data_IF_373960481809
#
_entry.id   IF_373960481809
#
_cell.length_a   1.000
_cell.length_b   1.000
_cell.length_c   1.000
_cell.angle_alpha   90.00
_cell.angle_beta   90.00
_cell.angle_gamma   90.00
#
_symmetry.space_group_name_H-M   'P 1'
#
loop_
_entity.id
_entity.type
_entity.pdbx_description
1 polymer ?
#
# COMPACT_ATOMS: atom_id res chain seq x y z
N UNK A 1 -3.51 -16.09 6.48
CA UNK A 1 -2.75 -15.99 6.01
C UNK A 1 -2.46 -14.11 6.21
N UNK A 2 -3.96 -13.49 5.95
CA UNK A 2 -4.03 -12.35 6.30
C UNK A 2 -5.22 -12.01 6.78
N UNK A 3 -5.63 -10.63 7.76
CA UNK A 3 -6.90 -10.12 8.03
C UNK A 3 -6.88 -8.96 8.13
N UNK A 4 -7.62 -8.65 6.85
CA UNK A 4 -7.57 -7.16 5.97
C UNK A 4 -9.12 -6.38 6.33
N UNK A 5 -8.80 -5.17 6.89
CA UNK A 5 -10.03 -4.50 7.06
C UNK A 5 -10.15 -2.92 6.17
N UNK A 6 -10.84 -3.43 5.01
CA UNK A 6 -10.79 -1.98 4.20
C UNK A 6 -12.45 -1.54 3.46
N UNK A 7 -13.11 -0.66 4.18
CA UNK A 7 -12.49 0.31 4.98
C UNK A 7 -12.62 -0.10 6.57
N UNK A 8 -11.16 0.93 6.98
CA UNK A 8 -11.74 0.63 8.53
C UNK A 8 -11.66 2.12 9.00
N UNK A 9 -13.39 2.06 9.56
CA UNK A 9 -13.93 3.62 10.34
C UNK A 9 -13.09 3.71 11.76
N UNK A 10 -13.27 4.75 12.00
CA UNK A 10 -12.67 5.44 13.17
C UNK A 10 -13.30 4.60 14.94
N UNK A 11 -14.84 3.96 14.79
CA UNK A 11 -15.42 3.34 15.69
C UNK A 11 -14.66 1.76 15.14
N UNK A 12 -14.31 1.27 14.17
CA UNK A 12 -13.54 -0.07 13.94
C UNK A 12 -12.11 0.19 14.49
N UNK A 13 -11.43 0.77 14.52
CA UNK A 13 -10.23 1.40 15.02
C UNK A 13 -10.24 1.56 16.32
N UNK A 14 -11.40 1.99 17.12
CA UNK A 14 -11.40 2.56 18.90
C UNK A 14 -11.60 0.74 19.10
N UNK A 15 -12.63 0.15 18.71
CA UNK A 15 -12.63 -1.13 19.21
C UNK A 15 -11.47 -2.08 19.03
N UNK A 16 -10.66 -2.20 17.56
CA UNK A 16 -9.38 -2.72 17.62
C UNK A 16 -8.56 -2.53 19.12
N UNK A 17 -8.56 -1.14 18.62
CA UNK A 17 -7.20 -0.46 20.02
C UNK A 17 -7.87 -0.79 21.28
N UNK A 18 -8.72 -0.88 21.96
CA UNK A 18 -9.76 -1.60 22.79
C UNK A 18 -9.52 -2.64 23.35
N UNK A 19 -9.73 -3.50 22.61
CA UNK A 19 -9.96 -5.13 22.45
C UNK A 19 -11.61 -4.87 22.45
N UNK A 20 -12.37 -4.66 22.47
CA UNK A 20 -13.90 -4.41 22.48
C UNK A 20 -14.19 -5.65 21.32
N UNK A 21 -15.36 -6.42 21.61
CA UNK A 21 -15.48 -8.30 20.79
C UNK A 21 -17.04 -8.20 20.94
N UNK A 22 -17.46 -6.97 20.45
CA UNK A 22 -19.39 -7.02 20.20
C UNK A 22 -19.63 -7.02 18.97
N UNK A 23 -19.00 -7.31 17.44
CA UNK A 23 -19.63 -7.99 16.52
C UNK A 23 -18.54 -9.09 16.40
N UNK A 24 -18.46 -9.59 15.34
CA UNK A 24 -18.22 -10.77 14.33
C UNK A 24 -16.47 -10.05 13.99
N UNK A 25 -16.71 -8.83 13.02
CA UNK A 25 -15.46 -8.38 12.82
C UNK A 25 -14.65 -8.35 13.73
N UNK A 26 -14.75 -7.31 15.15
CA UNK A 26 -13.61 -7.65 16.10
C UNK A 26 -13.59 -8.24 16.92
N UNK A 27 -14.26 -9.89 17.20
CA UNK A 27 -14.33 -10.85 17.72
C UNK A 27 -13.34 -11.73 16.94
N UNK A 28 -13.61 -11.49 15.66
CA UNK A 28 -12.60 -12.06 14.54
C UNK A 28 -11.09 -11.73 14.61
N UNK A 29 -10.58 -10.40 14.84
CA UNK A 29 -9.69 -9.66 15.16
C UNK A 29 -9.10 -10.13 16.18
N UNK A 30 -9.60 -10.39 17.48
CA UNK A 30 -9.04 -10.57 18.09
C UNK A 30 -8.89 -12.11 18.99
N UNK A 31 -8.55 -12.76 17.51
CA UNK A 31 -8.42 -14.54 17.38
C UNK A 31 -7.87 -15.01 16.32
N UNK A 32 -7.68 -13.91 15.22
CA UNK A 32 -6.58 -14.33 14.24
C UNK A 32 -5.43 -14.42 14.96
N UNK A 33 -4.15 -15.53 13.88
CA UNK A 33 -3.08 -15.36 13.80
C UNK A 33 -1.85 -14.90 13.52
N UNK A 34 -2.85 -14.34 12.23
CA UNK A 34 -2.28 -13.73 11.36
C UNK A 34 -1.94 -12.09 11.31
N UNK A 35 -1.24 -11.56 9.97
CA UNK A 35 -1.12 -10.28 10.47
C UNK A 35 -2.74 -9.51 10.27
N UNK A 36 -2.56 -8.79 11.06
CA UNK A 36 -3.93 -7.90 10.89
C UNK A 36 -3.14 -6.37 10.43
N UNK A 37 -4.39 -5.76 8.89
CA UNK A 37 -4.10 -4.83 8.10
C UNK A 37 -5.10 -4.12 8.14
N UNK A 38 -5.24 -2.91 8.34
CA UNK A 38 -6.30 -1.84 8.15
C UNK A 38 -5.89 -0.76 7.21
N UNK A 39 -6.71 -0.29 6.70
CA UNK A 39 -7.14 1.16 6.46
C UNK A 39 -8.20 1.98 6.20
N UNK A 40 -7.37 2.42 7.00
CA UNK A 40 -8.98 3.58 7.42
C UNK A 40 -9.27 4.61 6.42
N UNK A 41 -10.48 4.84 6.73
CA UNK A 41 -11.37 6.01 5.57
C UNK A 41 -12.41 6.29 6.56
N UNK A 42 -12.31 7.90 6.33
CA UNK A 42 -13.17 8.81 7.64
C UNK A 42 -13.16 10.50 6.95
N UNK A 43 -13.59 11.10 6.99
CA UNK A 43 -13.61 12.42 6.90
C UNK A 43 -12.39 12.78 7.71
N UNK A 44 -11.40 13.90 6.94
CA UNK A 44 -10.04 14.99 7.66
C UNK A 44 -10.01 14.94 8.89
N UNK A 45 -11.06 15.64 9.64
CA UNK A 45 -11.19 15.62 10.80
C UNK A 45 -11.57 14.85 11.95
N UNK A 46 -12.03 13.33 11.61
CA UNK A 46 -12.18 12.34 12.11
C UNK A 46 -11.25 11.42 11.92
N UNK A 47 -10.16 11.35 11.31
CA UNK A 47 -9.35 11.22 11.21
C UNK A 47 -7.59 11.88 12.14
N UNK A 48 -8.02 13.23 11.82
CA UNK A 48 -6.88 14.05 12.76
C UNK A 48 -7.42 14.01 13.83
N UNK A 49 -8.35 13.65 14.59
CA UNK A 49 -9.08 13.55 16.07
C UNK A 49 -8.16 13.01 16.92
N UNK A 50 -7.65 13.19 17.88
CA UNK A 50 -6.38 13.02 18.40
C UNK A 50 -6.89 11.45 19.51
N UNK A 51 -8.00 11.29 19.64
CA UNK A 51 -8.51 9.76 19.81
C UNK A 51 -8.42 8.57 18.61
N UNK A 52 -8.44 9.22 17.25
CA UNK A 52 -8.23 8.39 16.36
C UNK A 52 -6.41 8.52 16.12
N UNK A 53 -5.92 9.43 16.97
CA UNK A 53 -4.60 9.25 16.10
C UNK A 53 -3.81 7.74 17.24
N UNK A 54 -4.43 8.79 18.29
CA UNK A 54 -4.00 7.09 19.68
C UNK A 54 -4.40 6.28 19.86
N UNK A 55 -5.13 5.82 19.06
CA UNK A 55 -5.63 4.29 18.39
C UNK A 55 -4.64 3.54 17.50
N UNK A 56 -4.96 4.54 16.30
CA UNK A 56 -3.57 4.43 15.60
C UNK A 56 -2.14 4.05 15.92
N UNK A 57 -1.83 4.66 16.85
CA UNK A 57 -0.54 4.65 17.42
C UNK A 57 -0.75 3.36 18.10
N UNK A 58 -1.24 3.36 19.09
CA UNK A 58 -1.55 1.90 19.92
C UNK A 58 -1.54 0.88 18.66
N UNK A 59 -2.05 0.92 17.72
CA UNK A 59 -2.33 -0.44 16.89
C UNK A 59 -0.63 -1.05 16.01
N UNK A 60 -0.08 0.36 16.02
CA UNK A 60 1.22 0.08 14.94
C UNK A 60 1.99 -0.54 16.41
N UNK A 61 1.79 0.15 17.75
CA UNK A 61 2.54 -0.47 18.64
C UNK A 61 2.26 -2.30 18.80
N UNK A 62 1.06 -2.57 18.64
CA UNK A 62 0.76 -4.20 18.53
C UNK A 62 0.80 -4.97 17.20
N UNK A 63 1.76 -3.91 16.39
CA UNK A 63 1.94 -4.76 15.28
C UNK A 63 1.12 -5.06 14.36
N UNK A 64 -0.25 -4.01 14.27
CA UNK A 64 -1.72 -4.01 13.44
C UNK A 64 -0.61 -2.90 12.19
N UNK A 65 -0.48 -3.85 10.97
CA UNK A 65 -0.38 -2.72 9.99
C UNK A 65 -1.52 -1.34 9.07
N UNK A 66 -0.89 -0.22 9.09
CA UNK A 66 -1.58 0.47 8.73
C UNK A 66 -1.35 1.14 7.50
N UNK A 67 -2.29 0.47 6.05
CA UNK A 67 -2.30 1.38 5.09
C UNK A 67 -2.90 2.94 5.08
N UNK A 68 -1.96 3.83 5.36
CA UNK A 68 -2.60 5.43 5.34
C UNK A 68 -3.59 6.06 4.00
N UNK A 69 -4.58 6.65 4.67
CA UNK A 69 -5.24 7.26 3.70
C UNK A 69 -4.61 8.17 2.79
N UNK A 70 -5.45 8.44 1.34
CA UNK A 70 -4.75 9.37 0.82
C UNK A 70 -5.63 10.62 0.82
N UNK A 71 -4.86 11.77 0.06
CA UNK A 71 -5.88 12.87 0.16
C UNK A 71 -6.76 12.75 -1.12
N UNK A 72 -7.90 13.65 -0.58
CA UNK A 72 -9.08 13.40 -1.53
C UNK A 72 -10.11 14.77 -0.89
N UNK A 73 -10.95 14.68 -2.21
CA UNK A 73 -12.04 15.68 -1.74
C UNK A 73 -13.25 15.15 -0.86
N UNK A 74 -13.78 15.30 -0.03
CA UNK A 74 -14.81 14.29 0.41
C UNK A 74 -16.53 14.85 0.38
N UNK A 75 -17.25 14.49 0.64
CA UNK A 75 -18.61 14.15 0.53
C UNK A 75 -18.78 15.78 1.21
N UNK A 76 -18.29 16.52 2.50
CA UNK A 76 -18.47 18.15 3.06
C UNK A 76 -17.99 18.90 1.92
N UNK A 77 -17.25 18.56 1.19
CA UNK A 77 -16.95 19.44 0.30
C UNK A 77 -15.22 20.11 0.11
N UNK A 78 -14.93 19.34 1.49
CA UNK A 78 -13.31 19.78 2.16
C UNK A 78 -12.07 19.09 1.22
N UNK A 79 -11.26 19.43 1.58
CA UNK A 79 -10.55 18.31 0.76
C UNK A 79 -9.20 18.19 1.94
N UNK A 80 -9.01 16.50 2.40
CA UNK A 80 -7.94 16.19 3.69
C UNK A 80 -7.45 14.50 3.18
N UNK A 81 -6.58 14.58 3.92
CA UNK A 81 -6.14 13.12 4.13
C UNK A 81 -7.16 12.30 4.96
N UNK A 82 -8.32 10.83 4.47
CA UNK A 82 -9.10 10.39 4.81
C UNK A 82 -9.62 9.64 3.98
N UNK A 83 -9.22 9.67 2.88
CA UNK A 83 -9.69 8.82 1.64
C UNK A 83 -9.44 7.31 1.72
N UNK A 84 -9.94 6.44 1.62
CA UNK A 84 -9.71 5.45 1.18
C UNK A 84 -8.62 4.91 -0.07
N UNK A 85 -7.32 4.58 0.20
CA UNK A 85 -6.65 4.11 -1.15
C UNK A 85 -7.56 3.47 -2.05
N UNK A 86 -6.85 3.82 -3.43
CA UNK A 86 -7.51 2.90 -4.03
C UNK A 86 -7.01 1.35 -4.43
N UNK A 87 -8.36 0.90 -4.99
CA UNK A 87 -7.56 -0.80 -5.00
C UNK A 87 -6.73 -1.45 -5.19
N UNK A 88 -6.31 -1.13 -6.50
CA UNK A 88 -4.65 -1.22 -7.07
C UNK A 88 -3.51 -1.07 -5.82
N UNK A 89 -3.18 0.47 -5.15
CA UNK A 89 -2.89 0.29 -4.11
C UNK A 89 -2.85 -0.85 -2.98
N UNK A 90 -3.97 -0.88 -2.73
CA UNK A 90 -4.53 -1.75 -1.12
C UNK A 90 -4.29 -3.15 -1.87
N UNK A 91 -4.27 -3.68 -3.02
CA UNK A 91 -3.56 -5.03 -3.54
C UNK A 91 -2.10 -4.61 -3.40
N UNK A 92 -1.12 -4.06 -3.62
CA UNK A 92 -0.35 -3.61 -3.90
C UNK A 92 0.37 -3.79 -2.61
N UNK A 93 0.13 -3.11 -1.32
CA UNK A 93 0.22 -3.58 -0.02
C UNK A 93 0.06 -5.28 0.25
N UNK A 94 -1.04 -5.90 -0.11
CA UNK A 94 -1.50 -7.44 0.40
C UNK A 94 -0.56 -7.88 0.20
N UNK A 95 -0.36 -7.69 -1.45
CA UNK A 95 1.16 -8.44 -1.97
C UNK A 95 2.53 -8.68 -1.39
N UNK A 96 2.86 -7.09 -0.80
CA UNK A 96 4.20 -6.84 0.12
C UNK A 96 4.05 -7.96 1.02
N UNK A 97 3.25 -7.73 1.91
CA UNK A 97 3.07 -8.28 3.40
C UNK A 97 2.67 -9.75 3.18
N UNK A 98 2.29 -10.32 2.29
CA UNK A 98 2.13 -11.76 2.04
C UNK A 98 3.74 -12.48 1.44
N UNK A 99 3.92 -11.43 0.58
CA UNK A 99 5.06 -11.94 0.19
C UNK A 99 6.76 -11.38 0.57
N UNK A 100 6.53 -10.83 1.89
CA UNK A 100 7.68 -10.67 3.00
C UNK A 100 8.77 -11.54 3.29
N UNK A 101 8.35 -12.81 3.26
CA UNK A 101 9.39 -14.14 3.38
C UNK A 101 8.80 -15.20 2.28
N UNK A 102 9.04 -14.77 1.08
CA UNK A 102 9.46 -15.19 -0.03
C UNK A 102 10.28 -15.82 -0.39
N UNK A 103 11.10 -16.29 -1.16
CA UNK A 103 12.08 -17.43 -1.73
C UNK A 103 12.98 -16.29 -2.01
N UNK A 104 12.66 -15.20 -1.83
CA UNK A 104 14.18 -14.36 -2.25
C UNK A 104 14.09 -12.76 -1.63
N UNK A 105 13.50 -13.02 0.15
CA UNK A 105 13.39 -12.91 1.25
C UNK A 105 15.60 -12.01 1.49
N UNK A 106 15.12 -11.14 1.92
CA UNK A 106 16.85 -10.29 2.51
C UNK A 106 17.45 -10.64 0.86
N UNK A 107 16.54 -11.11 -0.63
CA UNK A 107 17.83 -10.08 -1.56
C UNK A 107 17.47 -8.82 -2.46
N UNK A 108 18.35 -8.67 -3.13
CA UNK A 108 18.73 -6.90 -3.72
C UNK A 108 18.24 -7.53 -5.13
N UNK A 109 17.07 -6.93 -5.73
CA UNK A 109 17.20 -6.94 -7.07
C UNK A 109 17.02 -5.62 -7.72
N UNK A 110 17.78 -5.52 -9.14
CA UNK A 110 17.76 -4.14 -9.74
C UNK A 110 16.64 -4.75 -11.45
N UNK A 111 15.75 -4.16 -11.09
CA UNK A 111 15.01 -4.11 -12.84
C UNK A 111 15.57 -2.78 -13.76
N UNK A 112 15.61 -3.01 -14.03
CA UNK A 112 15.79 -1.82 -16.01
C UNK A 112 14.61 -1.78 -16.88
N UNK A 113 13.74 -0.96 -16.83
CA UNK A 113 12.14 -1.00 -17.54
C UNK A 113 12.04 0.34 -18.24
N UNK A 114 11.60 -0.07 -19.33
CA UNK A 114 11.47 1.05 -20.44
C UNK A 114 12.12 1.01 -21.70
N UNK A 115 11.89 1.94 -22.74
CA UNK A 115 12.83 2.48 -24.17
C UNK A 115 13.94 2.71 -23.45
N UNK A 116 15.10 3.04 -24.27
CA UNK A 116 16.33 3.84 -24.50
C UNK A 116 16.09 4.57 -25.37
N UNK A 117 16.23 6.20 -24.72
CA UNK A 117 16.46 7.25 -26.43
C UNK A 117 18.29 7.38 -26.68
N UNK A 118 18.39 7.45 -27.81
CA UNK A 118 19.84 7.74 -28.11
C UNK A 118 20.09 9.17 -29.11
N UNK A 119 20.52 9.72 -28.54
CA UNK A 119 20.13 11.21 -29.37
C UNK A 119 21.08 11.32 -30.57
N UNK A 120 20.61 11.58 -31.52
CA UNK A 120 21.27 12.56 -33.09
C UNK A 120 21.18 13.90 -32.53
N UNK A 121 20.74 14.68 -32.35
CA UNK A 121 20.77 16.04 -31.50
C UNK A 121 19.81 16.33 -30.72
N UNK A 122 19.96 17.45 -30.10
CA UNK A 122 19.53 18.08 -29.21
C UNK A 122 17.68 17.83 -28.97
N UNK A 123 16.81 17.41 -30.32
CA UNK A 123 15.23 17.34 -30.63
C UNK A 123 15.51 16.04 -31.25
N UNK A 124 16.14 15.56 -31.96
CA UNK A 124 16.07 13.72 -32.35
C UNK A 124 16.83 12.76 -31.32
N UNK A 125 15.64 11.90 -31.44
CA UNK A 125 16.68 10.87 -31.30
C UNK A 125 15.99 9.36 -31.77
N UNK A 126 16.82 8.47 -31.60
CA UNK A 126 16.17 6.78 -31.89
C UNK A 126 15.68 6.22 -31.01
N UNK A 127 14.89 5.44 -30.70
CA UNK A 127 14.24 4.52 -29.69
C UNK A 127 13.54 3.49 -29.55
N UNK A 128 13.24 2.48 -29.04
CA UNK A 128 12.62 1.28 -29.47
C UNK A 128 10.95 1.78 -28.56
N UNK A 129 10.31 1.23 -29.17
CA UNK A 129 8.95 0.59 -28.74
C UNK A 129 8.34 0.28 -27.33
N UNK A 130 9.77 -0.38 -26.49
CA UNK A 130 9.63 -0.98 -25.30
C UNK A 130 8.72 -0.02 -24.45
N UNK A 131 7.30 -0.71 -24.28
CA UNK A 131 6.50 -0.10 -23.41
C UNK A 131 6.70 -0.52 -21.76
N UNK A 132 8.02 -1.08 -21.21
CA UNK A 132 8.22 -1.09 -20.09
C UNK A 132 7.58 -2.05 -19.06
N UNK A 133 6.20 -2.78 -19.10
CA UNK A 133 5.37 -3.31 -18.77
C UNK A 133 6.04 -5.14 -18.56
N UNK A 134 6.52 -5.54 -19.38
CA UNK A 134 7.77 -6.55 -18.79
C UNK A 134 8.54 -6.56 -17.25
N UNK A 135 9.23 -5.38 -17.60
CA UNK A 135 10.17 -4.76 -17.08
C UNK A 135 9.21 -4.58 -15.57
N UNK A 136 8.25 -3.92 -15.19
CA UNK A 136 7.19 -3.82 -14.13
C UNK A 136 6.73 -5.04 -13.55
N UNK A 137 6.36 -6.10 -14.40
CA UNK A 137 5.71 -7.01 -13.74
C UNK A 137 6.66 -7.93 -13.17
N UNK A 138 8.30 -8.32 -13.81
CA UNK A 138 9.49 -8.49 -13.51
C UNK A 138 9.22 -8.19 -11.75
N UNK A 139 9.64 -6.32 -11.75
CA UNK A 139 9.87 -5.89 -10.40
C UNK A 139 8.44 -6.40 -9.24
N UNK A 140 7.21 -6.50 -9.96
CA UNK A 140 6.22 -7.19 -8.70
C UNK A 140 6.52 -8.06 -8.66
N UNK A 141 7.08 -9.32 -9.77
CA UNK A 141 6.95 -10.47 -9.14
C UNK A 141 7.88 -10.78 -7.67
N UNK A 142 9.32 -9.98 -7.79
CA UNK A 142 10.39 -9.80 -7.07
C UNK A 142 9.81 -9.62 -5.88
N UNK A 143 9.04 -8.22 -6.11
CA UNK A 143 8.56 -8.18 -4.54
C UNK A 143 7.66 -9.38 -3.99
N UNK A 144 6.95 -9.55 -4.74
CA UNK A 144 5.73 -10.45 -3.94
C UNK A 144 6.41 -12.02 -3.90
N UNK A 145 7.68 -12.27 -4.19
CA UNK A 145 8.96 -13.19 -3.33
C UNK A 145 9.54 -12.59 -2.67
N UNK A 146 9.46 -11.69 -2.26
CA UNK A 146 10.18 -11.22 -0.68
C UNK A 146 11.53 -9.94 -1.03
N UNK A 147 11.76 -9.68 -2.28
CA UNK A 147 13.11 -9.12 -2.48
C UNK A 147 12.61 -7.57 -2.67
N UNK A 148 13.60 -6.42 -1.71
CA UNK A 148 13.83 -5.52 -1.87
C UNK A 148 14.05 -5.32 -3.48
N UNK A 149 13.37 -4.49 -4.13
CA UNK A 149 13.44 -3.94 -5.58
C UNK A 149 13.89 -2.71 -5.81
N UNK A 150 14.80 -2.61 -6.72
CA UNK A 150 15.17 -0.82 -7.14
C UNK A 150 15.00 -1.00 -8.79
N UNK A 151 14.03 -0.40 -9.11
CA UNK A 151 13.57 -0.17 -10.44
C UNK A 151 13.80 1.32 -10.90
N UNK A 152 14.50 0.98 -12.15
CA UNK A 152 15.16 2.17 -13.28
C UNK A 152 13.74 1.85 -14.09
N UNK A 153 13.64 3.14 -14.45
CA UNK A 153 12.41 2.92 -15.24
C UNK A 153 12.30 4.23 -16.60
N UNK A 154 12.00 4.45 -17.52
CA UNK A 154 12.12 5.28 -18.78
C UNK A 154 10.45 5.69 -19.40
N UNK A 155 9.58 4.70 -17.96
CA UNK A 155 8.11 4.73 -18.98
C UNK A 155 7.71 5.52 -17.52
N UNK A 156 6.66 6.41 -18.03
CA UNK A 156 5.98 7.66 -17.15
C UNK A 156 4.78 6.99 -17.05
N UNK A 157 4.22 6.15 -18.17
CA UNK A 157 2.54 5.73 -17.92
C UNK A 157 2.19 4.69 -17.19
N UNK A 158 3.22 4.10 -16.22
CA UNK A 158 2.88 2.29 -15.75
C UNK A 158 3.56 3.42 -14.05
N UNK A 159 2.71 2.88 -13.25
CA UNK A 159 2.49 2.94 -11.53
C UNK A 159 3.43 2.17 -11.23
N UNK A 160 4.48 2.55 -10.36
CA UNK A 160 5.35 1.78 -9.67
C UNK A 160 4.68 0.56 -8.78
N UNK A 161 5.33 -0.29 -8.66
CA UNK A 161 4.64 -1.55 -7.84
C UNK A 161 4.82 -1.01 -6.19
N UNK A 162 3.68 -1.49 -5.34
CA UNK A 162 4.44 -1.28 -4.11
C UNK A 162 4.98 -1.89 -2.89
N UNK A 163 6.50 -1.17 -3.22
CA UNK A 163 7.40 -1.53 -2.29
C UNK A 163 8.89 -1.16 -2.59
#
# INVERSE_FOLDING_TARGET
DLFFIAPSTANTIAKLAHGLADDLLSVTALTVHCPIVIAPAMDGEMYHHSATQANLALLRERGVVIIEPEEGRFASGLVGKGRLPETPTLIGHIRRILGKNGILAGMRVLVTAGGTREPIDPVRFITNRSSGKQGYALAQAAIDAGASVTLISTTETLSPPIG
#
